data_IF_599026653593
#
_entry.id   IF_599026653593
#
_cell.length_a   1.000
_cell.length_b   1.000
_cell.length_c   1.000
_cell.angle_alpha   90.00
_cell.angle_beta   90.00
_cell.angle_gamma   90.00
#
_symmetry.space_group_name_H-M   'P 1'
#
loop_
_entity.id
_entity.type
_entity.pdbx_description
1 polymer ?
#
# COMPACT_ATOMS: atom_id res chain seq x y z
N UNK A 1 -0.34 19.91 -13.60
CA UNK A 1 -0.65 18.14 -12.96
C UNK A 1 -1.30 17.16 -13.87
N UNK A 2 -2.14 17.56 -14.56
CA UNK A 2 -3.18 15.98 -15.79
C UNK A 2 -2.06 15.70 -16.71
N UNK A 3 -1.37 16.51 -17.55
CA UNK A 3 -0.24 16.41 -18.65
C UNK A 3 0.79 15.49 -17.99
N UNK A 4 1.52 16.17 -16.54
CA UNK A 4 2.40 15.43 -15.95
C UNK A 4 1.99 13.95 -15.32
N UNK A 5 0.56 13.78 -15.08
CA UNK A 5 0.35 12.52 -14.68
C UNK A 5 0.04 11.50 -15.82
N UNK A 6 -0.42 12.00 -16.89
CA UNK A 6 -0.82 11.25 -18.48
C UNK A 6 0.84 10.83 -18.72
N UNK A 7 1.53 11.67 -18.85
CA UNK A 7 3.23 11.60 -19.07
C UNK A 7 4.02 10.37 -18.05
N UNK A 8 3.88 10.44 -16.96
CA UNK A 8 4.21 9.53 -16.04
C UNK A 8 3.52 7.85 -16.01
N UNK A 9 1.96 8.05 -16.33
CA UNK A 9 1.34 6.78 -16.87
C UNK A 9 1.72 6.10 -18.17
N UNK A 10 2.05 6.52 -18.69
CA UNK A 10 2.37 6.14 -20.39
C UNK A 10 3.52 4.75 -20.54
N UNK A 11 2.72 4.14 -21.07
CA UNK A 11 3.87 2.79 -21.58
C UNK A 11 4.75 3.13 -22.53
N UNK A 12 5.42 4.21 -22.73
CA UNK A 12 6.32 4.56 -23.84
C UNK A 12 8.13 4.16 -23.49
N UNK A 13 8.50 4.08 -24.40
CA UNK A 13 10.08 3.36 -24.06
C UNK A 13 10.90 4.77 -24.27
N UNK A 14 10.61 5.86 -24.09
CA UNK A 14 11.42 6.97 -23.64
C UNK A 14 11.24 7.48 -22.33
N UNK A 15 12.30 6.65 -21.65
CA UNK A 15 12.56 6.64 -20.13
C UNK A 15 12.64 8.17 -19.67
N UNK A 16 13.18 8.82 -20.02
CA UNK A 16 13.76 10.11 -19.22
C UNK A 16 12.81 11.05 -19.31
N UNK A 17 11.59 11.21 -20.23
CA UNK A 17 10.86 11.57 -19.98
C UNK A 17 9.71 11.84 -18.78
N UNK A 18 9.47 9.99 -18.93
CA UNK A 18 8.27 9.58 -17.79
C UNK A 18 9.46 9.77 -16.22
N UNK A 19 10.49 9.58 -15.96
CA UNK A 19 11.23 9.56 -15.34
C UNK A 19 11.31 11.05 -14.78
N UNK A 20 11.28 12.23 -15.94
CA UNK A 20 11.45 13.89 -15.27
C UNK A 20 9.85 14.03 -15.12
N UNK A 21 9.15 13.84 -15.74
CA UNK A 21 7.28 13.66 -15.19
C UNK A 21 7.11 13.35 -13.75
N UNK A 22 7.32 12.17 -13.56
CA UNK A 22 7.43 11.52 -11.79
C UNK A 22 8.15 12.47 -10.65
N UNK A 23 9.46 13.46 -11.51
CA UNK A 23 10.04 13.93 -10.31
C UNK A 23 9.62 15.21 -10.27
N UNK A 24 9.27 16.01 -11.51
CA UNK A 24 8.02 17.19 -11.12
C UNK A 24 6.51 16.78 -10.43
N UNK A 25 5.99 15.99 -10.75
CA UNK A 25 5.23 15.87 -9.47
C UNK A 25 5.80 15.56 -8.36
N UNK A 26 6.71 14.90 -7.75
CA UNK A 26 7.00 14.68 -6.82
C UNK A 26 7.51 16.38 -6.22
N UNK A 27 7.83 17.14 -7.00
CA UNK A 27 8.41 18.73 -6.42
C UNK A 27 7.04 18.92 -6.39
N UNK A 28 6.10 18.72 -7.18
CA UNK A 28 4.64 19.94 -7.28
C UNK A 28 3.92 19.57 -5.31
N UNK A 29 4.25 17.91 -5.56
CA UNK A 29 3.62 17.23 -4.26
C UNK A 29 4.23 17.79 -2.75
N UNK A 30 5.21 18.07 -2.37
CA UNK A 30 6.64 18.17 -1.85
C UNK A 30 6.01 19.72 -1.33
N UNK A 31 5.93 20.30 -2.15
CA UNK A 31 5.71 21.86 -1.83
C UNK A 31 3.98 22.52 -1.28
N UNK A 32 4.71 22.91 0.23
CA UNK A 32 3.78 22.67 1.30
C UNK A 32 2.87 23.99 0.57
N UNK A 33 2.77 25.27 0.04
CA UNK A 33 2.30 26.35 -0.68
C UNK A 33 1.39 26.06 -1.31
N UNK A 34 1.38 24.21 -2.34
CA UNK A 34 0.42 23.86 -3.17
C UNK A 34 -0.47 22.83 -2.50
N UNK A 35 -0.47 22.39 -1.03
CA UNK A 35 -1.28 21.98 -0.39
C UNK A 35 -2.74 21.83 -1.17
N UNK A 36 -3.61 22.52 -1.31
CA UNK A 36 -4.77 22.53 -1.72
C UNK A 36 -4.83 22.06 -3.48
N UNK A 37 -3.93 23.31 -4.06
CA UNK A 37 -3.86 22.70 -5.26
C UNK A 37 -3.45 21.65 -5.55
N UNK A 38 -2.96 20.91 -4.90
CA UNK A 38 -2.14 19.46 -5.33
C UNK A 38 -3.15 18.38 -4.76
N UNK A 39 -4.47 18.93 -3.96
CA UNK A 39 -5.00 17.85 -3.11
C UNK A 39 -6.13 17.29 -4.42
N UNK A 40 -6.38 17.43 -5.35
CA UNK A 40 -7.68 16.88 -5.93
C UNK A 40 -7.15 15.48 -6.68
N UNK A 41 -5.75 15.82 -6.96
CA UNK A 41 -4.59 15.02 -8.08
C UNK A 41 -3.52 13.68 -7.11
N UNK A 42 -3.75 14.28 -5.58
CA UNK A 42 -3.41 13.02 -4.97
C UNK A 42 -3.81 11.53 -5.29
N UNK A 43 -5.19 11.34 -5.11
CA UNK A 43 -5.04 10.01 -5.61
C UNK A 43 -4.52 9.13 -7.07
N UNK A 44 -4.67 10.52 -8.16
CA UNK A 44 -3.86 9.36 -9.09
C UNK A 44 -2.09 9.28 -8.69
N UNK A 45 -1.47 10.81 -8.35
CA UNK A 45 -0.12 10.52 -8.11
C UNK A 45 -0.40 9.10 -7.22
N UNK A 46 -0.72 8.80 -6.30
CA UNK A 46 -0.69 7.28 -5.40
C UNK A 46 -0.60 6.48 -7.04
N UNK A 47 -1.85 6.46 -7.68
CA UNK A 47 -1.81 5.43 -8.71
C UNK A 47 -0.66 5.12 -9.49
N UNK A 48 0.31 6.29 -10.28
CA UNK A 48 0.90 6.60 -11.07
C UNK A 48 2.21 6.32 -10.11
N UNK A 49 2.59 6.34 -8.67
CA UNK A 49 3.77 5.81 -8.39
C UNK A 49 3.74 4.20 -8.07
N UNK A 50 2.23 3.69 -7.48
CA UNK A 50 2.22 2.53 -7.21
C UNK A 50 2.50 1.66 -8.32
N UNK A 51 2.01 1.87 -9.68
CA UNK A 51 2.48 1.08 -11.00
C UNK A 51 3.88 1.31 -11.66
N UNK A 52 4.40 2.27 -10.64
CA UNK A 52 5.82 2.93 -11.08
C UNK A 52 6.65 1.73 -10.20
N UNK A 53 6.20 1.01 -9.36
CA UNK A 53 6.87 0.38 -8.52
C UNK A 53 7.26 -1.07 -9.76
N UNK A 54 6.72 -1.75 -10.16
CA UNK A 54 6.11 -2.55 -11.42
C UNK A 54 7.12 -2.32 -12.29
N UNK A 55 7.99 -1.12 -12.73
CA UNK A 55 8.40 -0.79 -13.71
C UNK A 55 9.55 -1.86 -14.45
N UNK A 56 9.84 -1.93 -15.12
CA UNK A 56 10.73 -2.99 -15.65
C UNK A 56 12.12 -2.32 -15.50
N UNK A 57 12.14 -0.86 -15.64
CA UNK A 57 13.79 0.45 -16.25
C UNK A 57 13.71 1.05 -14.18
N UNK A 58 14.66 0.21 -13.80
CA UNK A 58 14.88 0.77 -12.92
C UNK A 58 14.91 2.19 -11.84
N UNK A 59 14.85 3.24 -13.41
CA UNK A 59 15.32 4.73 -12.90
C UNK A 59 13.63 4.93 -12.64
N UNK A 60 12.66 4.41 -13.36
CA UNK A 60 11.29 4.67 -12.70
C UNK A 60 11.06 4.10 -11.78
N UNK A 61 11.61 3.10 -11.31
CA UNK A 61 10.87 2.61 -10.00
C UNK A 61 11.64 3.10 -9.27
N UNK A 62 12.93 3.57 -8.80
CA UNK A 62 13.25 4.38 -8.20
C UNK A 62 12.83 5.97 -7.75
N UNK A 63 12.10 6.88 -9.21
CA UNK A 63 11.45 7.61 -9.06
C UNK A 63 9.89 7.80 -8.25
N UNK A 64 9.44 6.27 -9.13
CA UNK A 64 8.39 6.28 -8.26
C UNK A 64 8.09 6.27 -6.64
N UNK A 65 9.37 5.34 -5.80
CA UNK A 65 9.54 5.00 -4.75
C UNK A 65 9.76 6.55 -4.17
N UNK A 66 10.59 7.19 -4.74
CA UNK A 66 10.28 8.65 -4.45
C UNK A 66 9.12 9.36 -4.09
N UNK A 67 8.42 9.43 -5.55
CA UNK A 67 7.16 10.22 -5.49
C UNK A 67 6.05 9.70 -4.66
N UNK A 68 6.03 8.65 -3.89
CA UNK A 68 5.28 7.30 -3.06
C UNK A 68 6.14 7.89 -1.66
N UNK A 69 7.00 7.79 -1.52
CA UNK A 69 7.16 8.59 0.20
C UNK A 69 6.78 10.11 0.05
N UNK A 70 6.77 10.77 -1.05
CA UNK A 70 6.19 12.23 -0.84
C UNK A 70 4.99 12.24 -0.83
N UNK A 71 3.51 11.16 -1.39
CA UNK A 71 2.82 11.30 -1.21
C UNK A 71 2.34 10.99 -0.01
N UNK A 72 2.81 9.54 0.43
CA UNK A 72 2.78 9.45 1.80
C UNK A 72 3.09 10.67 3.25
N UNK A 73 3.58 11.15 2.91
CA UNK A 73 4.08 12.51 3.65
C UNK A 73 3.12 13.43 3.79
N UNK A 74 2.31 13.30 2.37
CA UNK A 74 1.32 14.67 2.36
C UNK A 74 0.26 14.24 2.32
N UNK A 75 -0.18 12.76 2.90
CA UNK A 75 -1.58 12.31 3.10
C UNK A 75 -1.81 12.14 4.49
N UNK A 76 -0.41 11.54 5.28
CA UNK A 76 -0.38 11.53 6.74
C UNK A 76 0.64 12.03 7.72
N UNK A 77 0.65 13.16 6.81
CA UNK A 77 2.06 13.94 7.98
C UNK A 77 3.43 13.23 7.49
N UNK A 78 4.27 14.02 8.18
CA UNK A 78 5.91 13.47 8.86
C UNK A 78 6.00 12.78 10.09
N UNK A 79 6.24 11.54 9.65
CA UNK A 79 6.56 10.64 11.10
C UNK A 79 8.01 10.84 11.23
N UNK A 80 7.97 11.26 12.54
CA UNK A 80 8.93 11.67 13.31
C UNK A 80 9.74 10.44 14.14
N UNK A 81 9.10 9.20 13.68
CA UNK A 81 9.41 8.26 14.86
C UNK A 81 10.39 7.11 13.90
N UNK A 82 11.17 6.31 14.35
CA UNK A 82 11.84 5.21 13.54
C UNK A 82 11.35 4.27 13.29
N UNK A 83 10.55 3.80 14.47
CA UNK A 83 10.55 2.39 14.89
C UNK A 83 9.29 1.96 14.35
N UNK A 84 7.53 2.90 14.43
CA UNK A 84 6.60 2.89 14.66
C UNK A 84 5.29 4.31 13.96
N UNK A 85 4.59 4.16 13.40
CA UNK A 85 3.61 5.36 13.08
C UNK A 85 2.93 6.00 14.24
N UNK A 86 3.04 6.97 14.20
CA UNK A 86 2.53 7.96 15.58
C UNK A 86 0.77 7.88 15.47
N UNK A 87 -0.47 7.77 15.90
CA UNK A 87 -1.10 7.88 15.97
C UNK A 87 -1.53 9.10 15.04
N UNK A 88 -1.17 10.40 15.05
CA UNK A 88 -1.31 11.47 14.35
C UNK A 88 -0.34 11.81 12.75
N UNK A 89 -0.01 10.39 12.77
CA UNK A 89 0.37 10.06 11.12
C UNK A 89 -0.48 8.93 10.27
N UNK A 90 -1.66 8.90 11.22
CA UNK A 90 -2.29 7.72 10.54
C UNK A 90 -3.90 8.25 9.86
N UNK A 91 -4.60 7.86 9.06
CA UNK A 91 -5.93 8.34 9.23
C UNK A 91 -7.03 6.65 9.63
N UNK A 92 -8.27 7.06 9.70
CA UNK A 92 -9.33 6.03 9.95
C UNK A 92 -9.15 5.16 8.26
N UNK A 93 -9.87 4.62 7.93
CA UNK A 93 -9.83 4.03 6.90
C UNK A 93 -10.90 4.48 5.93
N UNK A 94 -11.71 4.76 6.80
CA UNK A 94 -12.90 5.51 6.63
C UNK A 94 -13.02 6.93 6.01
N UNK A 95 -11.88 7.73 6.79
CA UNK A 95 -11.88 8.85 6.19
C UNK A 95 -10.73 8.98 5.33
N UNK A 96 -9.82 8.39 4.93
CA UNK A 96 -8.84 7.86 3.84
C UNK A 96 -9.92 7.67 2.63
N UNK A 97 -10.63 6.67 2.26
CA UNK A 97 -11.59 6.20 1.25
C UNK A 97 -12.67 7.10 0.91
N UNK A 98 -13.20 8.25 2.11
CA UNK A 98 -13.86 9.17 1.95
C UNK A 98 -13.02 10.37 1.39
N UNK A 99 -11.96 10.67 1.51
CA UNK A 99 -10.73 11.69 0.67
C UNK A 99 -10.68 11.12 -0.23
N UNK A 100 -10.07 9.88 -1.10
CA UNK A 100 -9.59 9.08 -1.85
C UNK A 100 -10.35 8.10 -2.38
N UNK A 101 -11.86 8.36 -3.03
CA UNK A 101 -12.77 6.81 -3.49
C UNK A 101 -12.25 6.20 -4.53
N UNK A 102 -11.87 6.55 -5.32
CA UNK A 102 -11.14 6.16 -6.44
C UNK A 102 -9.71 5.02 -6.21
N UNK A 103 -9.12 5.32 -4.98
CA UNK A 103 -8.05 3.95 -4.29
C UNK A 103 -8.82 3.22 -3.99
N UNK A 104 -9.87 2.83 -3.63
CA UNK A 104 -10.42 1.40 -2.82
C UNK A 104 -9.96 0.89 -4.23
N UNK A 105 -10.46 0.72 -5.07
CA UNK A 105 -10.92 -0.28 -5.90
C UNK A 105 -9.76 -0.68 -6.87
N UNK A 106 -8.96 0.35 -7.08
CA UNK A 106 -7.31 0.25 -7.15
C UNK A 106 -6.45 -0.14 -6.14
N UNK A 107 -6.53 -0.19 -5.08
CA UNK A 107 -5.54 -0.68 -4.11
C UNK A 107 -6.12 -2.32 -4.03
N UNK A 108 -6.88 -2.34 -4.27
CA UNK A 108 -7.72 -4.15 -4.01
C UNK A 108 -7.46 -4.85 -5.16
N UNK A 109 -7.34 -4.31 -6.81
CA UNK A 109 -7.02 -4.88 -7.61
C UNK A 109 -5.37 -5.32 -7.77
N UNK A 110 -4.81 -3.81 -7.30
CA UNK A 110 -2.97 -4.35 -7.47
C UNK A 110 -2.55 -5.58 -6.35
N UNK A 111 -3.15 -5.66 -4.93
CA UNK A 111 -3.27 -6.53 -4.36
C UNK A 111 -3.39 -8.22 -5.19
N UNK A 112 -4.95 -8.07 -5.82
CA UNK A 112 -5.17 -9.00 -6.89
C UNK A 112 -4.47 -9.68 -7.63
N UNK A 113 -4.31 -9.20 -8.51
CA UNK A 113 -3.04 -8.89 -9.62
C UNK A 113 -1.69 -9.72 -9.19
N UNK A 114 -1.04 -8.96 -7.90
CA UNK A 114 0.07 -9.61 -7.37
C UNK A 114 0.16 -11.33 -6.98
N UNK A 115 -1.32 -11.16 -6.51
CA UNK A 115 -1.71 -12.78 -5.90
C UNK A 115 -0.70 -13.96 -6.31
N UNK A 116 -1.03 -13.71 -8.15
CA UNK A 116 -0.60 -14.77 -9.01
C UNK A 116 1.05 -14.94 -9.75
N UNK A 117 1.21 -14.06 -8.68
CA UNK A 117 3.39 -13.72 -8.80
C UNK A 117 4.29 -14.03 -7.47
N UNK A 118 3.59 -15.22 -6.36
CA UNK A 118 4.15 -15.00 -5.38
C UNK A 118 5.65 -15.46 -5.44
N UNK A 119 5.93 -15.90 -6.47
CA UNK A 119 8.06 -16.41 -6.79
C UNK A 119 8.73 -15.00 -7.37
N UNK A 120 8.15 -13.92 -7.04
CA UNK A 120 9.51 -12.52 -7.52
C UNK A 120 9.64 -12.32 -6.04
N UNK A 121 11.09 -12.42 -6.04
CA UNK A 121 11.73 -12.31 -4.40
C UNK A 121 12.11 -10.30 -4.57
N UNK A 122 11.60 -9.58 -5.11
CA UNK A 122 12.29 -8.35 -5.07
C UNK A 122 11.32 -7.36 -4.77
N UNK A 123 11.86 -6.05 -4.51
CA UNK A 123 11.34 -4.87 -4.16
C UNK A 123 10.63 -4.01 -5.41
N UNK A 124 9.97 -4.57 -6.04
CA UNK A 124 9.56 -4.07 -7.77
C UNK A 124 7.92 -4.41 -7.49
N UNK A 125 7.80 -5.12 -6.46
CA UNK A 125 6.27 -5.58 -6.67
C UNK A 125 5.05 -4.65 -5.93
N UNK A 126 4.00 -4.14 -6.42
CA UNK A 126 3.13 -3.12 -6.43
C UNK A 126 2.16 -3.37 -4.64
N UNK A 127 2.52 -4.92 -4.34
CA UNK A 127 2.18 -5.32 -3.11
C UNK A 127 2.93 -4.20 -2.10
N UNK A 128 4.42 -3.84 -2.08
CA UNK A 128 4.57 -3.09 -0.85
C UNK A 128 4.39 -1.87 -0.55
N UNK A 129 4.19 -1.16 -1.65
CA UNK A 129 3.49 0.33 -1.53
C UNK A 129 2.13 0.22 -0.97
N UNK A 130 1.51 -0.78 -1.43
CA UNK A 130 -0.25 -0.90 -1.26
C UNK A 130 0.05 -1.20 0.19
N UNK A 131 0.40 -2.24 0.59
CA UNK A 131 0.64 -2.88 2.01
C UNK A 131 0.97 -1.79 2.99
N UNK A 132 1.93 -0.95 2.91
CA UNK A 132 2.55 0.17 3.57
C UNK A 132 1.49 1.23 3.71
N UNK A 133 0.74 1.70 2.75
CA UNK A 133 -0.51 2.49 2.85
C UNK A 133 -1.33 2.15 3.73
N UNK A 134 -1.94 0.98 3.42
CA UNK A 134 -2.49 0.39 3.95
C UNK A 134 -2.53 0.20 6.04
N UNK A 135 -1.18 -0.56 6.20
CA UNK A 135 -0.43 -0.13 7.26
C UNK A 135 -0.56 1.66 8.13
N UNK A 136 -0.53 2.40 7.38
CA UNK A 136 -1.15 3.69 8.20
C UNK A 136 -2.51 3.93 8.17
N UNK A 137 -3.43 2.68 8.19
CA UNK A 137 -5.06 3.16 8.32
C UNK A 137 -5.15 2.36 9.68
N UNK A 138 -5.93 3.02 10.40
CA UNK A 138 -6.47 2.94 11.88
C UNK A 138 -8.22 1.78 11.81
N UNK A 139 -8.56 1.22 12.44
CA UNK A 139 -9.85 0.95 12.91
C UNK A 139 -10.52 2.14 13.57
N UNK A 140 -11.63 2.05 12.23
CA UNK A 140 -12.69 2.95 12.34
C UNK A 140 -14.34 2.30 13.55
N UNK A 141 -14.47 3.16 13.77
CA UNK A 141 -15.54 2.93 14.85
C UNK A 141 -16.94 3.18 14.61
N UNK A 142 -16.69 4.07 13.40
CA UNK A 142 -18.23 4.49 12.41
C UNK A 142 -17.77 3.17 10.88
N UNK A 143 -18.91 2.33 10.85
CA UNK A 143 -19.30 1.83 9.63
C UNK A 143 -19.02 2.54 8.22
N UNK A 144 -18.19 2.38 7.64
CA UNK A 144 -18.33 3.69 6.15
C UNK A 144 -18.98 2.56 5.29
N UNK A 145 -19.10 3.13 4.53
CA UNK A 145 -19.59 2.60 2.76
C UNK A 145 -18.87 1.68 2.27
N UNK A 146 -17.68 1.42 2.49
CA UNK A 146 -16.59 0.63 2.02
C UNK A 146 -16.36 -0.69 2.70
N UNK A 147 -16.17 -1.62 1.93
CA UNK A 147 -16.25 -2.73 2.73
C UNK A 147 -14.98 -3.74 2.76
N UNK A 148 -13.97 -3.23 3.89
CA UNK A 148 -12.21 -3.01 3.96
C UNK A 148 -12.44 -4.68 3.96
N UNK A 149 -13.39 -5.33 4.65
CA UNK A 149 -13.40 -6.99 4.53
C UNK A 149 -12.99 -7.80 2.72
N UNK A 150 -13.01 -6.90 2.36
CA UNK A 150 -12.30 -6.94 0.49
C UNK A 150 -11.41 -7.03 0.66
N UNK A 151 -10.47 -6.98 1.05
CA UNK A 151 -8.76 -6.86 1.35
C UNK A 151 -8.33 -7.88 1.95
N UNK A 152 -8.92 -8.30 3.19
CA UNK A 152 -8.76 -9.25 3.91
C UNK A 152 -7.88 -10.63 3.47
N UNK A 153 -8.50 -11.16 2.60
CA UNK A 153 -8.00 -12.80 1.71
C UNK A 153 -6.75 -12.04 1.11
N UNK A 154 -6.93 -10.58 0.98
CA UNK A 154 -5.36 -10.53 -0.24
C UNK A 154 -4.53 -10.21 0.23
N UNK A 155 -4.35 -9.38 1.91
CA UNK A 155 -3.37 -8.83 2.52
C UNK A 155 -3.08 -10.53 3.58
N UNK A 156 -4.13 -11.76 3.88
CA UNK A 156 -3.60 -12.60 4.72
C UNK A 156 -2.76 -13.68 3.46
N UNK A 157 -2.89 -13.57 2.40
CA UNK A 157 -1.85 -14.12 1.25
C UNK A 157 -0.62 -13.27 1.12
N UNK A 158 -0.38 -11.94 1.81
CA UNK A 158 0.92 -11.45 1.78
C UNK A 158 1.56 -11.44 2.66
N UNK A 159 0.71 -12.05 3.87
CA UNK A 159 1.78 -12.80 5.14
C UNK A 159 2.87 -14.21 5.00
N UNK A 160 2.16 -14.66 4.19
CA UNK A 160 2.85 -16.07 3.40
C UNK A 160 4.11 -15.89 2.55
N UNK A 161 4.28 -14.36 2.43
CA UNK A 161 5.75 -13.93 1.47
C UNK A 161 6.81 -14.55 2.23
N UNK A 162 8.27 -14.45 1.18
CA UNK A 162 9.32 -15.23 1.60
C UNK A 162 10.08 -13.73 2.27
N UNK A 163 9.58 -12.69 1.83
CA UNK A 163 9.85 -11.61 2.24
C UNK A 163 9.50 -11.29 3.54
N UNK A 164 10.14 -11.00 4.74
CA UNK A 164 9.68 -10.54 6.63
C UNK A 164 9.12 -9.25 5.83
N UNK A 165 9.79 -8.23 5.35
CA UNK A 165 8.85 -6.42 5.42
C UNK A 165 7.40 -7.04 5.19
N UNK A 166 7.55 -8.05 3.94
CA UNK A 166 5.95 -7.87 3.83
C UNK A 166 5.36 -8.49 4.32
N UNK A 167 5.60 -9.78 5.42
CA UNK A 167 5.13 -10.08 6.07
C UNK A 167 4.42 -9.02 7.17
N UNK A 168 5.17 -8.09 7.54
CA UNK A 168 5.41 -7.30 8.71
C UNK A 168 4.24 -6.63 8.76
N UNK A 169 4.54 -5.68 7.36
CA UNK A 169 3.73 -5.24 6.59
C UNK A 169 2.06 -5.40 6.56
N UNK A 170 1.75 -6.87 6.19
CA UNK A 170 0.39 -7.12 6.29
C UNK A 170 -0.22 -7.53 7.25
N UNK A 171 0.58 -8.21 8.42
CA UNK A 171 0.06 -8.19 9.94
C UNK A 171 0.05 -6.77 10.46
N UNK A 172 0.41 -6.05 10.16
CA UNK A 172 -0.06 -4.55 10.58
C UNK A 172 -1.16 -3.92 9.17
N UNK A 173 -1.24 -4.06 8.18
CA UNK A 173 -2.22 -3.85 7.14
C UNK A 173 -3.97 -4.35 7.61
N UNK A 174 -3.57 -5.87 8.15
CA UNK A 174 -5.14 -6.71 8.65
C UNK A 174 -5.72 -5.65 9.93
N UNK A 175 -5.00 -5.40 10.85
CA UNK A 175 -5.25 -4.20 11.76
C UNK A 175 -6.62 -3.54 11.07
N UNK A 176 -6.73 -2.30 10.60
CA UNK A 176 -7.93 -2.02 10.35
C UNK A 176 -8.59 -2.39 9.60
N UNK A 177 -8.56 -3.56 9.09
CA UNK A 177 -9.25 -4.37 7.86
C UNK A 177 -10.55 -5.01 8.57
N UNK A 178 -10.50 -5.60 9.92
CA UNK A 178 -11.06 -6.75 10.72
C UNK A 178 -11.81 -5.79 11.90
N UNK A 179 -12.87 -5.97 10.78
CA UNK A 179 -13.74 -5.08 12.74
C UNK A 179 -13.58 -5.74 13.90
N UNK A 180 -13.79 -4.54 14.70
CA UNK A 180 -13.55 -4.84 16.27
C UNK A 180 -14.55 -6.06 16.05
N UNK A 181 -15.57 -6.26 16.04
CA UNK A 181 -16.46 -7.25 16.36
C UNK A 181 -15.60 -8.85 16.09
N UNK A 182 -15.32 -8.51 14.54
CA UNK A 182 -14.51 -9.78 13.92
C UNK A 182 -13.34 -10.11 14.44
N UNK A 183 -12.66 -9.52 15.14
CA UNK A 183 -11.22 -9.48 15.21
C UNK A 183 -10.81 -10.65 16.34
N UNK A 184 -11.81 -11.06 17.53
CA UNK A 184 -11.75 -12.26 17.89
C UNK A 184 -11.77 -13.64 17.33
N UNK A 185 -13.25 -13.80 16.37
CA UNK A 185 -12.99 -14.35 15.73
C UNK A 185 -12.03 -14.88 14.21
N UNK A 186 -11.34 -13.66 13.40
CA UNK A 186 -10.41 -13.82 13.35
C UNK A 186 -8.90 -14.36 13.13
N UNK A 187 -8.40 -14.04 14.46
CA UNK A 187 -7.26 -14.28 15.66
C UNK A 187 -7.41 -15.67 16.09
N UNK A 188 -8.81 -16.30 16.48
CA UNK A 188 -8.84 -17.80 16.54
C UNK A 188 -8.92 -18.55 15.34
N UNK A 189 -9.63 -18.02 14.22
CA UNK A 189 -9.11 -18.80 12.60
C UNK A 189 -7.80 -18.69 12.22
N UNK A 190 -6.76 -17.86 12.40
CA UNK A 190 -5.63 -17.85 12.02
C UNK A 190 -5.06 -18.46 13.18
N UNK A 191 -4.84 -18.81 14.36
CA UNK A 191 -4.20 -19.89 15.42
C UNK A 191 -4.65 -21.37 15.03
N UNK A 192 -5.86 -21.40 14.72
CA UNK A 192 -6.49 -22.72 14.07
C UNK A 192 -5.75 -23.73 13.28
N UNK A 193 -5.54 -22.23 11.96
CA UNK A 193 -4.84 -22.10 11.00
C UNK A 193 -3.17 -22.78 10.95
N UNK A 194 -2.69 -22.96 11.94
CA UNK A 194 -1.06 -23.16 12.37
C UNK A 194 -1.30 -24.56 12.07
N UNK A 195 -0.35 -25.20 11.09
CA UNK A 195 -0.35 -26.07 10.69
C UNK A 195 0.46 -27.10 12.12
N UNK A 196 -0.18 -28.60 12.35
CA UNK A 196 0.45 -29.09 13.39
C UNK A 196 1.87 -30.23 13.08
N UNK A 197 2.34 -30.51 13.96
CA UNK A 197 3.60 -30.53 14.22
C UNK A 197 3.78 -32.16 12.78
N UNK A 198 3.00 -32.48 12.12
CA UNK A 198 3.11 -33.80 11.33
C UNK A 198 3.63 -33.96 9.93
N UNK A 199 3.74 -32.26 9.20
CA UNK A 199 4.76 -31.87 8.29
C UNK A 199 5.50 -30.58 8.48
N UNK A 200 6.69 -30.56 8.11
CA UNK A 200 7.49 -29.68 8.20
C UNK A 200 7.00 -28.49 7.09
N UNK A 201 5.93 -27.48 7.76
CA UNK A 201 5.76 -26.74 7.11
C UNK A 201 6.49 -25.28 6.70
N UNK A 202 6.11 -24.82 5.43
CA UNK A 202 7.36 -23.54 4.64
C UNK A 202 7.33 -22.88 5.48
N UNK A 203 8.56 -22.64 6.20
CA UNK A 203 8.85 -21.81 7.42
C UNK A 203 7.86 -20.33 7.52
N UNK A 204 7.64 -19.76 5.93
CA UNK A 204 7.03 -18.39 5.51
C UNK A 204 5.40 -18.50 5.79
N UNK A 205 4.97 -19.81 5.79
CA UNK A 205 3.41 -20.04 5.93
C UNK A 205 3.72 -19.50 7.76
N UNK A 206 4.34 -20.53 8.79
CA UNK A 206 4.18 -20.36 9.64
C UNK A 206 4.07 -18.64 10.14
N UNK A 207 5.17 -18.66 10.24
CA UNK A 207 5.53 -16.78 10.16
C UNK A 207 4.68 -15.91 9.71
N UNK A 208 3.97 -16.35 8.84
CA UNK A 208 2.67 -15.57 8.19
C UNK A 208 1.25 -15.90 8.71
N UNK A 209 1.32 -16.68 9.81
CA UNK A 209 -0.07 -16.79 9.76
C UNK A 209 -0.28 -16.05 11.29
N UNK A 210 0.64 -16.05 12.10
CA UNK A 210 0.80 -15.15 13.28
C UNK A 210 1.48 -13.71 13.06
#
# INVERSE_FOLDING_TARGET
>A
MAEFLKLADQDTSAVEPKVHAINVLRALFREARLGDVVMPYVADGVKVAVLGFEANVWAVRNAATLLFSTLMTRIFGVNRSRDEPQRRNCLTAHVFFLRFPSLFHFLLDQLNRASNHLQHRVLGSSRFPVLLLLSRLFPSVVEGGFRLDAFVPHVVRCSRSPSWKVRALAARAVVPLVTPAERREFLLGAILSLPGAACPPENNVVHGTL
#
